data_IF_211162796666
#
_entry.id   IF_211162796666
#
_cell.length_a   1.000
_cell.length_b   1.000
_cell.length_c   1.000
_cell.angle_alpha   90.00
_cell.angle_beta   90.00
_cell.angle_gamma   90.00
#
_symmetry.space_group_name_H-M   'P 1'
#
loop_
_entity.id
_entity.type
_entity.pdbx_description
1 polymer ?
#
# COMPACT_ATOMS: atom_id res chain seq x y z
N UNK A 1 22.86 1.48 17.59
CA UNK A 1 21.43 2.23 17.28
C UNK A 1 20.47 2.06 16.56
N UNK A 2 19.09 1.47 16.88
CA UNK A 2 18.19 1.06 16.05
C UNK A 2 17.64 2.01 15.47
N UNK A 3 17.87 2.25 13.45
CA UNK A 3 17.12 3.01 12.83
C UNK A 3 15.64 3.39 13.26
N UNK A 4 15.02 4.64 12.42
CA UNK A 4 13.47 4.78 12.89
C UNK A 4 13.04 3.55 12.13
N UNK A 5 13.42 3.45 10.81
CA UNK A 5 12.72 2.60 9.77
C UNK A 5 12.51 0.88 10.66
N UNK A 6 13.80 0.68 11.47
CA UNK A 6 13.78 -0.76 12.63
C UNK A 6 12.43 -0.65 13.25
N UNK A 7 12.77 0.10 14.22
CA UNK A 7 11.56 1.16 15.20
C UNK A 7 10.41 0.65 14.48
N UNK A 8 9.59 0.90 13.15
CA UNK A 8 8.72 0.69 12.40
C UNK A 8 8.38 -0.44 12.16
N UNK A 9 9.22 -0.98 11.57
CA UNK A 9 9.20 -2.90 11.12
C UNK A 9 8.62 -3.48 12.45
N UNK A 10 9.37 -3.08 14.13
CA UNK A 10 9.18 -4.26 15.14
C UNK A 10 7.73 -3.82 15.34
N UNK A 11 7.65 -2.49 15.72
CA UNK A 11 5.93 -2.02 15.93
C UNK A 11 4.64 -2.45 14.92
N UNK A 12 5.16 -2.69 13.70
CA UNK A 12 4.24 -2.99 12.58
C UNK A 12 4.08 -4.62 12.89
N UNK A 13 4.89 -5.60 13.08
CA UNK A 13 5.08 -6.71 13.16
C UNK A 13 4.17 -6.82 14.57
N UNK A 14 4.27 -6.36 15.37
CA UNK A 14 3.14 -6.79 16.70
C UNK A 14 1.59 -5.94 16.23
N UNK A 15 1.70 -5.06 15.82
CA UNK A 15 0.22 -4.40 15.16
C UNK A 15 -0.26 -5.20 14.43
N UNK A 16 0.01 -5.78 13.18
CA UNK A 16 -0.60 -6.89 12.50
C UNK A 16 -1.02 -8.68 12.63
N UNK A 17 -0.07 -8.54 14.21
CA UNK A 17 0.01 -9.91 14.57
C UNK A 17 -1.18 -10.07 15.73
N UNK A 18 -1.44 -8.70 16.07
CA UNK A 18 -3.06 -8.85 16.63
C UNK A 18 -3.99 -8.59 15.60
N UNK A 19 -3.99 -7.62 14.59
CA UNK A 19 -5.16 -7.74 13.78
C UNK A 19 -5.36 -9.08 13.16
N UNK A 20 -3.96 -10.08 12.74
CA UNK A 20 -4.20 -11.61 12.36
C UNK A 20 -4.75 -11.97 13.39
N UNK A 21 -5.07 -12.07 14.79
CA UNK A 21 -5.69 -12.54 15.53
C UNK A 21 -7.08 -12.65 15.66
N UNK A 22 -7.27 -11.43 14.95
CA UNK A 22 -8.57 -11.19 15.77
C UNK A 22 -9.66 -11.40 13.84
N UNK A 23 -9.31 -12.61 13.35
CA UNK A 23 -9.90 -12.50 11.45
C UNK A 23 -9.00 -14.10 11.69
N UNK A 24 -10.05 -15.20 11.17
CA UNK A 24 -9.20 -16.45 10.78
C UNK A 24 -8.93 -16.14 9.20
N UNK A 25 -7.98 -17.09 8.73
CA UNK A 25 -7.46 -17.13 7.41
C UNK A 25 -9.33 -17.07 6.58
N UNK A 26 -10.14 -18.12 6.67
CA UNK A 26 -11.43 -18.40 5.83
C UNK A 26 -12.10 -17.48 5.88
N UNK A 27 -12.80 -15.69 6.89
CA UNK A 27 -13.25 -14.83 6.99
C UNK A 27 -12.75 -14.17 6.32
N UNK A 28 -10.96 -14.33 6.14
CA UNK A 28 -10.03 -13.16 5.52
C UNK A 28 -10.63 -13.35 3.73
N UNK A 29 -10.14 -14.60 3.33
CA UNK A 29 -10.82 -14.57 1.98
C UNK A 29 -11.90 -15.01 1.71
N UNK A 30 -13.08 -14.94 2.52
CA UNK A 30 -14.55 -14.72 2.25
C UNK A 30 -15.20 -13.20 1.88
N UNK A 31 -13.97 -12.51 2.69
CA UNK A 31 -13.92 -10.70 2.11
C UNK A 31 -13.12 -10.47 0.71
N UNK A 32 -12.17 -11.38 0.77
CA UNK A 32 -11.45 -11.30 -0.32
C UNK A 32 -12.23 -11.77 -1.96
N UNK A 33 -13.31 -12.42 -1.52
CA UNK A 33 -13.92 -12.88 -3.09
C UNK A 33 -15.17 -12.12 -2.98
N UNK A 34 -15.47 -11.60 -2.31
CA UNK A 34 -16.56 -10.07 -2.63
C UNK A 34 -15.76 -8.88 -2.78
N UNK A 35 -14.40 -8.76 -2.90
CA UNK A 35 -13.86 -7.52 -3.85
C UNK A 35 -13.89 -7.66 -5.59
N UNK A 36 -14.19 -6.85 -5.71
CA UNK A 36 -13.95 -6.45 -6.99
C UNK A 36 -12.30 -7.19 -7.62
N UNK A 37 -12.24 -7.48 -9.06
CA UNK A 37 -10.65 -7.70 -9.39
C UNK A 37 -10.11 -6.50 -9.60
N UNK A 38 -8.90 -6.33 -8.98
CA UNK A 38 -7.71 -5.22 -8.82
C UNK A 38 -7.99 -4.38 -10.36
N UNK A 39 -7.62 -3.26 -10.54
CA UNK A 39 -7.73 -2.52 -11.31
C UNK A 39 -5.97 -2.41 -11.58
N UNK A 40 -5.64 -2.65 -13.06
CA UNK A 40 -4.34 -2.49 -12.76
C UNK A 40 -3.67 -1.15 -12.61
N UNK A 41 -3.30 -1.08 -11.70
CA UNK A 41 -2.02 -0.06 -11.59
C UNK A 41 -0.67 0.49 -12.29
N UNK A 42 -0.25 -0.32 -12.42
CA UNK A 42 0.71 -0.18 -13.55
C UNK A 42 0.14 -0.22 -15.16
N UNK A 43 -0.50 -0.71 -15.32
CA UNK A 43 -1.65 -0.16 -16.90
C UNK A 43 -2.00 1.25 -17.06
N UNK A 44 -2.68 1.80 -15.68
CA UNK A 44 -2.70 3.38 -15.49
C UNK A 44 -1.95 4.22 -15.65
N UNK A 45 -0.58 3.91 -15.27
CA UNK A 45 0.34 4.56 -15.59
C UNK A 45 1.49 4.80 -16.57
N UNK A 46 0.92 3.47 -17.37
CA UNK A 46 1.59 3.19 -18.73
C UNK A 46 0.96 3.82 -19.85
N UNK A 47 0.26 5.21 -19.95
CA UNK A 47 -0.71 6.01 -20.79
C UNK A 47 0.10 6.51 -21.22
N UNK A 48 0.96 7.00 -23.13
CA UNK A 48 1.85 7.67 -23.16
C UNK A 48 1.21 9.16 -23.41
N UNK A 49 0.28 9.28 -23.09
CA UNK A 49 -0.28 10.79 -23.83
C UNK A 49 -0.80 11.62 -23.23
N UNK A 50 -0.22 10.99 -21.85
CA UNK A 50 -0.45 12.29 -20.63
C UNK A 50 0.62 12.08 -19.73
N UNK A 51 0.98 12.76 -18.96
CA UNK A 51 1.88 13.13 -17.76
C UNK A 51 0.96 11.74 -16.46
N UNK A 52 1.34 10.79 -16.40
CA UNK A 52 0.88 10.03 -15.04
C UNK A 52 1.23 10.53 -13.95
N UNK A 53 0.57 10.27 -13.01
CA UNK A 53 0.55 10.86 -11.63
C UNK A 53 -0.08 9.80 -10.55
N UNK A 54 0.64 9.19 -9.76
CA UNK A 54 0.33 8.88 -8.28
C UNK A 54 0.02 9.76 -7.47
N UNK A 55 -1.13 10.26 -7.11
CA UNK A 55 -1.33 11.02 -5.95
C UNK A 55 -1.28 10.64 -4.67
N UNK A 56 -1.04 11.24 -3.42
CA UNK A 56 -0.75 10.40 -2.34
C UNK A 56 -1.71 11.39 -1.65
N UNK A 57 -2.49 10.03 -0.49
CA UNK A 57 -3.33 10.87 0.24
C UNK A 57 -2.72 10.50 1.78
N UNK A 58 -2.00 11.70 2.57
CA UNK A 58 -1.31 11.35 2.94
C UNK A 58 -1.61 12.58 4.39
N UNK A 59 -2.04 12.26 6.21
CA UNK A 59 -2.39 13.25 6.79
C UNK A 59 -1.32 13.42 7.65
N UNK A 60 -0.30 12.70 8.25
CA UNK A 60 0.51 12.84 9.01
C UNK A 60 1.76 12.64 8.35
N UNK A 61 3.31 12.82 9.17
CA UNK A 61 4.46 11.82 8.77
C UNK A 61 5.66 12.10 9.88
N UNK A 62 6.52 11.13 9.98
CA UNK A 62 7.44 11.44 11.45
C UNK A 62 8.50 12.51 11.32
N UNK A 63 8.64 12.85 9.84
CA UNK A 63 9.62 14.18 9.81
C UNK A 63 8.74 15.50 9.69
N UNK A 64 7.82 15.48 9.56
CA UNK A 64 6.48 16.60 9.21
C UNK A 64 5.89 16.88 10.64
N UNK A 65 5.72 15.95 11.03
CA UNK A 65 4.06 15.87 12.36
C UNK A 65 2.98 15.95 11.22
N UNK A 66 1.85 16.51 11.73
CA UNK A 66 0.71 17.23 11.16
C UNK A 66 1.27 17.58 10.00
N UNK A 67 0.59 17.11 8.89
CA UNK A 67 0.80 18.31 7.53
C UNK A 67 -0.73 18.40 7.23
N UNK A 68 -1.72 18.11 7.77
CA UNK A 68 -3.04 18.57 7.23
C UNK A 68 -4.18 18.45 8.51
N UNK A 69 -5.00 19.56 9.09
CA UNK A 69 -5.60 20.04 9.99
C UNK A 69 -7.00 19.42 9.58
N UNK A 70 -7.42 19.51 8.46
CA UNK A 70 -8.48 19.41 7.23
C UNK A 70 -8.64 18.30 7.07
N UNK A 71 -8.11 17.13 6.91
CA UNK A 71 -7.90 15.63 6.85
C UNK A 71 -9.31 14.76 6.03
N UNK A 72 -9.74 15.08 5.48
CA UNK A 72 -10.64 14.33 4.43
C UNK A 72 -10.00 13.14 3.44
N UNK A 73 -9.92 11.80 3.59
CA UNK A 73 -9.45 11.06 2.61
C UNK A 73 -10.21 11.17 1.41
N UNK A 74 -11.44 11.26 1.08
CA UNK A 74 -12.45 10.86 0.21
C UNK A 74 -12.47 12.31 -0.48
N UNK A 75 -12.52 13.44 0.17
CA UNK A 75 -12.72 14.96 -0.63
C UNK A 75 -11.33 14.82 -1.00
N UNK A 76 -10.16 14.52 -1.16
CA UNK A 76 -9.25 14.55 -1.30
C UNK A 76 -8.81 13.50 -2.69
N UNK A 77 -9.31 11.71 -2.43
CA UNK A 77 -9.61 11.61 -3.30
C UNK A 77 -10.34 12.03 -4.62
N UNK A 78 -11.17 12.78 -3.92
CA UNK A 78 -11.72 13.08 -5.14
C UNK A 78 -11.36 14.27 -6.41
N UNK A 79 -10.65 15.16 -5.09
CA UNK A 79 -9.87 16.08 -5.90
C UNK A 79 -8.79 16.09 -6.96
N UNK A 80 -8.11 14.61 -6.38
CA UNK A 80 -6.87 14.32 -7.53
C UNK A 80 -7.52 13.23 -8.39
N UNK A 81 -9.09 12.63 -8.65
CA UNK A 81 -9.32 12.21 -10.04
C UNK A 81 -9.63 13.21 -10.67
N UNK A 82 -10.35 14.45 -10.00
CA UNK A 82 -10.83 15.68 -11.03
C UNK A 82 -9.78 16.12 -11.33
N UNK A 83 -8.49 16.11 -11.00
CA UNK A 83 -7.25 16.99 -11.02
C UNK A 83 -6.41 15.77 -11.92
N UNK A 84 -7.20 14.85 -12.64
CA UNK A 84 -6.77 13.44 -13.61
C UNK A 84 -5.63 12.93 -12.91
N UNK A 85 -5.58 12.31 -11.73
CA UNK A 85 -4.67 11.64 -11.43
C UNK A 85 -4.76 9.93 -12.12
N UNK A 86 -3.53 9.03 -12.24
CA UNK A 86 -3.98 8.10 -12.45
C UNK A 86 -4.57 7.06 -11.65
N UNK A 87 -3.38 7.41 -10.26
CA UNK A 87 -3.61 6.59 -9.33
C UNK A 87 -3.37 7.25 -7.97
N UNK A 88 -3.80 6.53 -6.72
CA UNK A 88 -4.08 6.95 -5.80
C UNK A 88 -3.41 6.07 -4.80
N UNK A 89 -2.20 6.94 -3.79
CA UNK A 89 -1.47 6.30 -2.76
C UNK A 89 -2.05 6.59 -1.60
N UNK A 90 -2.38 5.96 -0.49
CA UNK A 90 -3.28 5.66 0.30
C UNK A 90 -2.44 5.50 1.73
N UNK A 91 -2.32 6.47 2.58
CA UNK A 91 -1.42 5.86 3.43
C UNK A 91 -2.04 5.38 4.81
N UNK A 92 -2.06 3.85 5.41
CA UNK A 92 -2.68 3.32 6.31
C UNK A 92 -2.03 3.24 7.06
N UNK A 93 -0.64 3.51 7.42
CA UNK A 93 -0.32 2.80 8.71
C UNK A 93 -0.46 4.30 9.90
N UNK A 94 -0.89 3.92 10.97
CA UNK A 94 -1.78 4.76 11.85
C UNK A 94 -1.04 5.22 12.66
N UNK A 95 0.12 5.07 13.26
CA UNK A 95 0.92 5.57 14.65
C UNK A 95 1.90 6.28 13.73
N UNK A 96 2.40 6.26 12.94
CA UNK A 96 3.64 7.00 12.42
C UNK A 96 3.05 8.27 10.98
N UNK A 97 1.93 7.64 10.58
CA UNK A 97 1.35 8.61 9.82
C UNK A 97 0.06 9.26 9.83
N UNK A 98 -0.41 8.68 10.79
CA UNK A 98 -2.32 8.64 11.40
C UNK A 98 -2.98 8.65 9.90
N UNK A 99 -2.69 7.41 9.56
CA UNK A 99 -3.50 6.63 8.30
C UNK A 99 -4.38 5.83 8.96
N UNK A 100 -5.24 5.37 8.18
CA UNK A 100 -6.39 4.16 8.26
C UNK A 100 -6.29 3.21 7.37
N UNK A 101 -6.82 1.98 7.76
CA UNK A 101 -7.35 0.83 6.37
C UNK A 101 -8.86 1.20 6.24
N UNK A 102 -9.64 1.68 7.14
CA UNK A 102 -10.61 2.25 6.31
C UNK A 102 -10.76 3.37 5.45
N UNK A 103 -9.94 4.10 5.18
CA UNK A 103 -9.59 4.86 4.18
C UNK A 103 -9.56 4.22 2.89
N UNK A 104 -8.67 3.36 2.32
CA UNK A 104 -9.10 2.50 0.94
C UNK A 104 -10.47 1.81 0.81
N UNK A 105 -10.91 1.53 1.92
CA UNK A 105 -12.55 1.28 1.94
C UNK A 105 -13.72 2.17 1.26
N UNK A 106 -13.45 3.81 2.17
CA UNK A 106 -14.12 4.52 1.49
C UNK A 106 -14.17 4.91 0.60
N UNK A 107 -12.59 5.36 0.12
CA UNK A 107 -12.11 5.90 -1.29
C UNK A 107 -12.71 5.01 -2.58
N UNK A 108 -12.65 3.70 -2.31
CA UNK A 108 -12.60 2.85 -3.19
C UNK A 108 -14.52 2.22 -3.67
N UNK A 109 -15.50 3.35 -3.02
CA UNK A 109 -16.97 2.87 -3.32
C UNK A 109 -17.08 3.96 -3.95
N UNK A 110 -16.51 5.19 -3.86
CA UNK A 110 -16.72 6.82 -4.22
C UNK A 110 -15.37 7.03 -6.06
N UNK A 111 -14.93 6.54 -5.83
CA UNK A 111 -13.67 7.29 -6.61
C UNK A 111 -12.67 5.78 -7.09
N UNK A 112 -13.25 6.15 -8.55
CA UNK A 112 -12.83 4.61 -9.62
C UNK A 112 -11.58 5.25 -10.50
N UNK A 113 -10.51 5.17 -8.87
CA UNK A 113 -9.30 4.74 -9.43
C UNK A 113 -8.43 3.75 -9.23
N UNK A 114 -7.00 3.09 -9.22
CA UNK A 114 -6.44 2.30 -8.27
C UNK A 114 -5.58 3.13 -7.35
N UNK A 115 -6.14 1.43 -6.60
CA UNK A 115 -4.78 2.11 -5.22
C UNK A 115 -3.88 1.41 -4.73
N UNK A 116 -3.00 1.73 -4.18
CA UNK A 116 -1.75 1.71 -3.80
C UNK A 116 -2.10 1.97 -2.19
N UNK A 117 -2.11 0.30 -1.38
CA UNK A 117 -1.92 1.11 0.21
C UNK A 117 -0.30 0.88 0.59
N UNK A 118 -0.36 2.21 0.69
CA UNK A 118 0.92 2.97 1.32
C UNK A 118 1.42 2.82 2.58
N UNK A 119 1.59 0.91 3.17
CA UNK A 119 1.99 0.71 4.54
C UNK A 119 3.64 0.05 3.98
N UNK A 120 3.72 -0.72 5.91
CA UNK A 120 5.71 -1.07 5.74
C UNK A 120 4.77 -2.84 5.57
N UNK A 121 4.90 -3.20 4.63
CA UNK A 121 4.56 -4.89 4.44
C UNK A 121 5.51 -5.69 4.47
N UNK A 122 5.94 -6.47 5.10
CA UNK A 122 6.74 -7.20 5.84
C UNK A 122 6.21 -8.93 6.30
N UNK A 123 4.73 -9.25 5.94
CA UNK A 123 4.42 -10.26 5.72
C UNK A 123 3.47 -10.82 5.05
N UNK A 124 3.20 -11.91 4.66
CA UNK A 124 1.90 -12.88 3.85
C UNK A 124 0.51 -12.12 4.25
N UNK A 125 0.48 -12.32 5.17
CA UNK A 125 -0.94 -12.04 5.53
C UNK A 125 -1.58 -10.45 5.60
N UNK A 126 -0.36 -9.72 5.62
CA UNK A 126 -0.71 -8.48 5.27
C UNK A 126 -0.86 -7.73 3.17
N UNK A 127 -0.64 -8.86 2.46
CA UNK A 127 -0.77 -8.73 1.23
C UNK A 127 -2.70 -9.27 0.94
N UNK A 128 -2.52 -10.49 2.29
CA UNK A 128 -4.48 -11.25 1.83
C UNK A 128 -5.09 -9.58 2.71
N UNK A 129 -4.49 -8.91 3.59
CA UNK A 129 -5.07 -7.85 4.46
C UNK A 129 -5.25 -6.94 3.66
N UNK A 130 -4.32 -6.53 2.78
CA UNK A 130 -4.76 -5.89 1.63
C UNK A 130 -5.60 -5.71 0.68
N UNK A 131 -5.57 -6.62 -0.01
CA UNK A 131 -6.65 -7.52 -0.81
C UNK A 131 -8.01 -7.59 -0.21
N UNK A 132 -8.42 -7.60 0.77
CA UNK A 132 -9.86 -7.92 1.34
C UNK A 132 -9.98 -6.48 1.58
N UNK A 133 -9.23 -5.36 2.15
CA UNK A 133 -9.60 -3.64 1.68
C UNK A 133 -9.90 -3.79 0.46
N UNK A 134 -9.73 -4.32 -0.46
CA UNK A 134 -9.60 -4.07 -2.03
C UNK A 134 -8.39 -3.23 -2.46
N UNK A 135 -7.61 -3.05 -2.12
CA UNK A 135 -6.57 -2.26 -2.44
C UNK A 135 -6.05 -2.84 -4.04
N UNK A 136 -5.51 -2.19 -4.60
CA UNK A 136 -4.84 -2.80 -6.45
C UNK A 136 -3.36 -2.83 -6.29
N UNK A 137 -3.13 -2.66 -5.70
CA UNK A 137 -1.15 -2.41 -5.67
C UNK A 137 -0.91 -2.47 -4.34
N UNK A 138 0.50 -3.05 -3.78
CA UNK A 138 1.58 -2.63 -2.56
C UNK A 138 2.22 -2.33 -2.63
N UNK A 139 2.91 -1.69 -1.94
CA UNK A 139 4.09 -0.98 -1.77
C UNK A 139 4.95 -2.26 -0.69
N UNK A 140 6.34 -2.77 -1.65
CA UNK A 140 7.30 -3.21 -1.07
C UNK A 140 8.67 -2.31 -0.62
N UNK A 141 9.16 -2.28 0.40
CA UNK A 141 10.28 -1.15 0.93
C UNK A 141 11.60 -2.15 0.84
N UNK A 142 12.31 -1.59 0.01
CA UNK A 142 13.87 -2.89 -0.12
C UNK A 142 14.50 -2.81 1.14
N UNK A 143 14.84 -1.63 1.73
CA UNK A 143 15.20 -1.32 2.81
C UNK A 143 14.77 -2.17 3.88
N UNK A 144 13.53 -2.96 4.35
CA UNK A 144 13.02 -3.35 5.45
C UNK A 144 12.59 -4.78 4.97
N UNK A 145 13.53 -5.18 3.55
CA UNK A 145 13.49 -6.71 3.56
C UNK A 145 14.84 -7.05 2.73
N UNK A 146 14.51 -8.81 3.62
CA UNK A 146 15.70 -9.58 2.61
C UNK A 146 15.29 -9.71 0.97
N UNK A 147 15.85 -9.98 -0.04
CA UNK A 147 16.00 -10.27 -1.22
C UNK A 147 14.51 -11.43 -1.40
N UNK A 148 14.49 -12.47 -0.34
CA UNK A 148 13.75 -13.79 -0.43
C UNK A 148 12.20 -13.42 0.15
N UNK A 149 12.22 -12.15 0.62
CA UNK A 149 11.20 -11.95 1.36
C UNK A 149 9.97 -11.32 0.74
N UNK A 150 11.01 -9.75 -0.43
CA UNK A 150 10.47 -9.59 -1.10
C UNK A 150 10.36 -10.01 -2.39
N UNK A 151 10.76 -11.14 -2.78
CA UNK A 151 10.23 -12.39 -3.97
C UNK A 151 8.64 -12.96 -3.09
N UNK A 152 8.70 -13.38 -2.14
CA UNK A 152 8.09 -14.08 -1.53
C UNK A 152 6.81 -13.03 -1.35
N UNK A 153 7.00 -12.08 -1.16
CA UNK A 153 5.74 -10.96 -1.30
C UNK A 153 5.23 -10.68 -2.42
N UNK A 154 5.87 -10.25 -3.15
CA UNK A 154 5.71 -9.92 -4.73
C UNK A 154 5.04 -11.22 -5.13
N UNK A 155 5.19 -12.28 -5.37
CA UNK A 155 4.66 -13.67 -5.71
C UNK A 155 2.92 -13.62 -5.11
N UNK A 156 2.87 -13.37 -3.44
CA UNK A 156 1.87 -13.95 -2.75
C UNK A 156 0.61 -12.19 -3.47
N UNK A 157 1.48 -11.06 -4.06
CA UNK A 157 0.06 -10.33 -4.17
C UNK A 157 0.05 -10.49 -5.21
N UNK A 158 1.20 -10.84 -6.21
CA UNK A 158 0.52 -11.61 -7.63
C UNK A 158 -0.45 -12.61 -7.78
N UNK A 159 -0.41 -13.66 -6.94
CA UNK A 159 -1.55 -14.47 -6.59
C UNK A 159 -3.04 -13.88 -6.72
N UNK A 160 -3.40 -12.55 -6.23
CA UNK A 160 -4.40 -12.41 -5.49
C UNK A 160 -4.65 -10.80 -6.73
N UNK A 161 -3.73 -11.01 -8.01
CA UNK A 161 -3.67 -10.22 -9.07
C UNK A 161 -3.71 -8.30 -8.62
N UNK A 162 -2.49 -8.51 -7.45
CA UNK A 162 -2.18 -6.85 -7.34
C UNK A 162 -0.97 -6.76 -7.54
N UNK A 163 -0.90 -5.30 -8.22
CA UNK A 163 0.56 -4.91 -8.63
C UNK A 163 1.50 -4.81 -8.03
N UNK A 164 2.22 -4.11 -7.93
CA UNK A 164 3.80 -4.02 -6.44
C UNK A 164 4.68 -2.75 -7.03
N UNK A 165 4.49 -2.09 -6.26
CA UNK A 165 5.84 -0.60 -6.50
C UNK A 165 6.36 -1.02 -5.10
N UNK A 166 7.97 -0.61 -5.99
CA UNK A 166 9.07 -1.17 -5.27
C UNK A 166 9.72 0.21 -5.02
N UNK A 167 10.26 0.50 -3.73
CA UNK A 167 10.80 1.64 -3.17
C UNK A 167 11.85 1.00 -2.82
N UNK A 168 13.21 2.11 -3.39
CA UNK A 168 14.46 1.84 -2.97
C UNK A 168 15.06 2.96 -2.51
N UNK A 169 16.08 3.21 -2.08
CA UNK A 169 17.10 4.45 -1.64
C UNK A 169 18.55 4.15 -1.94
N UNK A 170 18.85 3.05 -2.42
CA UNK A 170 20.37 2.82 -2.12
C UNK A 170 20.60 2.12 -3.72
N UNK A 171 22.02 2.03 -4.43
CA UNK A 171 22.12 1.36 -5.27
C UNK A 171 22.12 -0.35 -4.74
N UNK A 172 22.84 -0.43 -3.80
CA UNK A 172 22.22 -2.24 -3.77
C UNK A 172 20.91 -2.54 -3.66
N UNK A 173 19.71 -1.74 -2.81
CA UNK A 173 18.65 -2.11 -3.09
C UNK A 173 18.02 -1.84 -4.67
N UNK A 174 18.26 -1.05 -5.68
CA UNK A 174 18.33 -1.35 -6.82
C UNK A 174 18.71 -2.57 -7.59
N UNK A 175 19.47 -3.03 -7.19
CA UNK A 175 20.39 -4.66 -7.78
C UNK A 175 19.41 -5.37 -7.18
N UNK A 176 19.19 -5.35 -5.88
CA UNK A 176 18.26 -6.54 -5.52
C UNK A 176 16.43 -6.15 -6.16
N UNK A 177 16.27 -5.40 -6.12
CA UNK A 177 15.10 -4.90 -6.80
C UNK A 177 14.47 -5.07 -7.92
N UNK A 178 15.66 -5.35 -8.46
CA UNK A 178 15.74 -5.78 -10.34
C UNK A 178 15.84 -7.18 -10.75
N UNK A 179 15.88 -8.43 -9.07
CA UNK A 179 15.43 -9.55 -9.46
C UNK A 179 13.92 -9.87 -8.56
N UNK A 180 13.27 -8.80 -9.01
CA UNK A 180 11.62 -9.21 -8.38
C UNK A 180 11.13 -8.85 -10.14
N UNK A 181 9.89 -9.46 -10.12
CA UNK A 181 9.54 -9.89 -11.80
C UNK A 181 7.99 -8.62 -11.57
N UNK A 182 8.27 -7.81 -11.26
CA UNK A 182 7.48 -6.44 -11.18
C UNK A 182 7.99 -5.26 -11.87
#
# INVERSE_FOLDING_TARGET
>A
MITKLQEIINYKKEEFSYRKSQITDFELHSIIDKQKKPKGFINKLNDPKKLNLIAEIKKASPSKGLIRNDFDPLHLAKCYRDGSASCLSVLTDEKYFQGNNKYINIIKREVDLPILRKDFIVDPWQIKESRSLGADCILLIMAALTLNEAIMLEQEAKNFGMDVLVETHTKEEIEMANKLDT
#
